data_IF_803461262591
#
_entry.id   IF_803461262591
#
_cell.length_a   1.000
_cell.length_b   1.000
_cell.length_c   1.000
_cell.angle_alpha   90.00
_cell.angle_beta   90.00
_cell.angle_gamma   90.00
#
_symmetry.space_group_name_H-M   'P 1'
#
loop_
_entity.id
_entity.type
_entity.pdbx_description
1 polymer ?
#
# COMPACT_ATOMS: atom_id res chain seq x y z
N UNK A 1 -35.30 -31.08 -10.68
CA UNK A 1 -34.37 -31.05 -9.58
C UNK A 1 -33.42 -32.66 -9.63
N UNK A 2 -34.25 -33.55 -10.41
CA UNK A 2 -33.12 -34.85 -10.41
C UNK A 2 -31.48 -34.26 -11.31
N UNK A 3 -31.62 -33.74 -12.30
CA UNK A 3 -30.25 -33.77 -13.24
C UNK A 3 -28.96 -32.80 -11.92
N UNK A 4 -29.05 -31.88 -11.33
CA UNK A 4 -28.24 -31.70 -10.45
C UNK A 4 -27.33 -32.66 -9.33
N UNK A 5 -28.35 -33.09 -9.01
CA UNK A 5 -27.99 -34.20 -7.89
C UNK A 5 -27.41 -35.84 -8.40
N UNK A 6 -27.70 -35.66 -9.83
CA UNK A 6 -26.99 -37.06 -10.62
C UNK A 6 -25.46 -36.68 -11.27
N UNK A 7 -25.38 -34.81 -11.16
CA UNK A 7 -24.17 -34.59 -11.98
C UNK A 7 -23.04 -35.12 -10.31
N UNK A 8 -23.24 -34.63 -9.39
CA UNK A 8 -22.80 -34.57 -7.81
C UNK A 8 -21.99 -35.55 -7.48
N UNK A 9 -23.28 -36.64 -7.65
CA UNK A 9 -23.05 -38.12 -7.42
C UNK A 9 -22.27 -39.17 -8.32
N UNK A 10 -22.56 -38.73 -9.33
CA UNK A 10 -21.48 -39.88 -10.87
C UNK A 10 -20.87 -38.84 -11.70
N UNK A 11 -20.05 -37.94 -11.11
CA UNK A 11 -18.99 -37.01 -11.41
C UNK A 11 -18.26 -37.31 -12.53
N UNK A 12 -17.38 -38.17 -11.28
CA UNK A 12 -16.33 -39.12 -12.67
C UNK A 12 -16.82 -40.12 -13.40
N UNK A 13 -17.56 -40.60 -13.43
CA UNK A 13 -18.02 -41.24 -14.47
C UNK A 13 -19.08 -40.61 -15.71
N UNK A 14 -19.63 -39.48 -15.15
CA UNK A 14 -20.23 -38.61 -16.49
C UNK A 14 -18.82 -37.88 -17.22
N UNK A 15 -18.23 -37.37 -15.92
CA UNK A 15 -16.66 -37.05 -16.91
C UNK A 15 -15.85 -37.67 -18.24
N UNK A 16 -15.94 -39.18 -16.88
CA UNK A 16 -15.03 -40.27 -18.28
C UNK A 16 -16.28 -40.45 -19.68
N UNK A 17 -17.16 -40.68 -19.47
CA UNK A 17 -18.47 -40.87 -20.70
C UNK A 17 -18.63 -39.59 -21.38
N UNK A 18 -18.96 -38.48 -21.17
CA UNK A 18 -18.99 -37.68 -22.15
C UNK A 18 -17.53 -36.54 -22.55
N UNK A 19 -16.11 -37.21 -21.76
CA UNK A 19 -14.97 -36.46 -22.30
C UNK A 19 -14.39 -37.20 -23.34
N UNK A 20 -14.59 -38.29 -23.70
CA UNK A 20 -14.27 -38.95 -25.26
C UNK A 20 -15.08 -38.25 -26.47
N UNK A 21 -16.34 -38.02 -26.28
CA UNK A 21 -17.05 -37.56 -27.64
C UNK A 21 -16.63 -36.16 -27.56
N UNK A 22 -16.88 -35.19 -26.30
CA UNK A 22 -16.50 -33.84 -26.82
C UNK A 22 -14.72 -33.85 -27.33
N UNK A 23 -13.99 -34.62 -26.48
CA UNK A 23 -12.33 -34.59 -27.57
C UNK A 23 -12.72 -34.67 -28.68
N UNK A 24 -13.30 -35.99 -29.47
CA UNK A 24 -13.50 -36.21 -30.55
C UNK A 24 -14.06 -34.94 -31.22
N UNK A 25 -15.21 -34.72 -30.85
CA UNK A 25 -16.19 -33.19 -31.27
C UNK A 25 -15.22 -32.08 -31.76
N UNK A 26 -14.21 -31.56 -30.36
CA UNK A 26 -13.09 -31.09 -30.62
C UNK A 26 -12.31 -30.67 -31.67
N UNK A 27 -11.41 -31.92 -31.48
CA UNK A 27 -10.46 -32.22 -32.76
C UNK A 27 -11.40 -32.03 -34.07
N UNK A 28 -12.52 -32.43 -34.77
CA UNK A 28 -13.27 -32.45 -35.19
C UNK A 28 -13.67 -30.99 -36.10
N UNK A 29 -13.89 -30.06 -35.25
CA UNK A 29 -14.07 -29.21 -35.25
C UNK A 29 -12.71 -27.93 -35.00
N UNK A 30 -11.95 -28.36 -34.96
CA UNK A 30 -10.49 -27.62 -34.75
C UNK A 30 -10.10 -26.94 -36.13
N UNK A 31 -10.10 -27.97 -37.12
CA UNK A 31 -9.65 -27.20 -38.57
C UNK A 31 -10.71 -26.24 -38.92
N UNK A 32 -11.56 -26.58 -38.73
CA UNK A 32 -12.85 -25.42 -39.12
C UNK A 32 -12.44 -23.91 -38.21
N UNK A 33 -12.10 -24.23 -36.84
CA UNK A 33 -11.67 -23.07 -35.91
C UNK A 33 -10.50 -22.37 -36.55
N UNK A 34 -9.80 -23.45 -36.59
CA UNK A 34 -8.11 -22.54 -37.01
C UNK A 34 -8.38 -22.03 -38.48
N UNK A 35 -9.28 -22.28 -39.48
CA UNK A 35 -9.20 -21.65 -40.44
C UNK A 35 -10.03 -20.29 -40.56
N UNK A 36 -11.38 -20.45 -39.52
CA UNK A 36 -11.69 -19.11 -38.67
C UNK A 36 -10.51 -17.94 -38.29
N UNK A 37 -10.11 -18.93 -37.16
CA UNK A 37 -8.70 -17.45 -36.49
C UNK A 37 -8.05 -17.62 -37.63
N UNK A 38 -7.26 -18.07 -38.73
CA UNK A 38 -6.63 -17.67 -39.76
C UNK A 38 -7.12 -16.31 -40.08
N UNK A 39 -8.66 -16.63 -41.16
CA UNK A 39 -9.36 -15.39 -41.39
C UNK A 39 -9.12 -14.18 -40.79
N UNK A 40 -9.82 -14.18 -39.61
CA UNK A 40 -9.44 -13.04 -38.72
C UNK A 40 -8.19 -12.93 -38.26
N UNK A 41 -7.31 -13.30 -38.12
CA UNK A 41 -6.01 -12.60 -38.20
C UNK A 41 -5.56 -12.22 -39.48
N UNK A 42 -5.89 -12.71 -40.61
CA UNK A 42 -5.81 -11.76 -41.84
C UNK A 42 -6.19 -10.67 -42.01
N UNK A 43 -7.47 -10.13 -41.48
CA UNK A 43 -7.77 -9.07 -41.68
C UNK A 43 -7.53 -8.26 -40.63
N UNK A 44 -7.56 -8.51 -39.57
CA UNK A 44 -6.71 -8.01 -38.20
C UNK A 44 -5.04 -7.82 -38.75
N UNK A 45 -4.48 -8.19 -39.66
CA UNK A 45 -3.04 -7.83 -39.95
C UNK A 45 -3.23 -7.03 -41.16
N UNK A 46 -4.83 -6.78 -41.88
CA UNK A 46 -4.63 -5.82 -43.47
C UNK A 46 -5.19 -4.16 -42.67
N UNK A 47 -6.14 -4.69 -41.22
CA UNK A 47 -6.44 -3.25 -40.72
C UNK A 47 -5.13 -2.67 -39.89
N UNK A 48 -4.08 -3.26 -40.05
CA UNK A 48 -2.75 -2.90 -38.55
C UNK A 48 -3.44 -3.04 -37.08
N UNK A 49 -4.33 -4.09 -36.88
CA UNK A 49 -4.34 -4.20 -35.49
C UNK A 49 -3.41 -5.83 -34.79
N UNK A 50 -2.51 -5.29 -34.16
CA UNK A 50 -2.46 -6.41 -33.49
C UNK A 50 -2.93 -7.74 -32.66
N UNK A 51 -3.05 -8.49 -33.02
CA UNK A 51 -4.38 -9.71 -32.71
C UNK A 51 -3.53 -9.90 -31.26
N UNK A 52 -4.31 -9.39 -29.91
CA UNK A 52 -3.81 -9.70 -28.53
C UNK A 52 -4.61 -11.77 -28.57
N UNK A 53 -3.11 -12.37 -28.35
CA UNK A 53 -3.55 -13.77 -27.95
C UNK A 53 -4.61 -13.63 -26.68
N UNK A 54 -5.59 -14.08 -26.47
CA UNK A 54 -6.53 -14.08 -25.18
C UNK A 54 -5.22 -15.08 -23.79
N UNK A 55 -4.88 -15.88 -24.59
CA UNK A 55 -4.22 -16.81 -23.99
C UNK A 55 -3.04 -16.47 -22.69
N UNK A 56 -2.86 -15.31 -23.68
CA UNK A 56 -1.47 -14.38 -22.96
C UNK A 56 -2.00 -13.10 -22.36
N UNK A 57 -3.24 -13.59 -21.50
CA UNK A 57 -3.55 -11.88 -20.75
C UNK A 57 -2.98 -11.86 -19.45
N UNK A 58 -1.84 -11.09 -19.48
CA UNK A 58 -1.98 -10.56 -18.37
C UNK A 58 -3.05 -9.63 -17.68
N UNK A 59 -3.59 -10.27 -16.92
CA UNK A 59 -4.87 -9.47 -15.99
C UNK A 59 -4.13 -8.14 -15.23
N UNK A 60 -4.82 -7.17 -15.78
CA UNK A 60 -4.85 -5.50 -15.36
C UNK A 60 -4.97 -5.92 -13.60
N UNK A 61 -4.02 -4.73 -13.27
CA UNK A 61 -4.49 -4.35 -11.85
C UNK A 61 -6.09 -4.65 -11.54
N UNK A 62 -6.93 -3.53 -12.35
CA UNK A 62 -8.08 -3.49 -12.12
C UNK A 62 -8.66 -4.92 -12.30
N UNK A 63 -8.36 -5.91 -13.40
CA UNK A 63 -9.16 -6.58 -13.56
C UNK A 63 -9.14 -7.52 -12.51
N UNK A 64 -7.87 -7.77 -11.65
CA UNK A 64 -7.83 -8.51 -10.40
C UNK A 64 -8.19 -8.07 -9.30
N UNK A 65 -8.39 -6.29 -9.00
CA UNK A 65 -9.08 -6.20 -8.29
C UNK A 65 -10.78 -6.14 -8.40
N UNK A 66 -11.43 -6.08 -9.82
CA UNK A 66 -12.81 -6.37 -10.21
C UNK A 66 -13.01 -7.89 -9.86
N UNK A 67 -12.10 -9.19 -10.08
CA UNK A 67 -12.03 -10.38 -9.63
C UNK A 67 -12.20 -10.68 -8.12
N UNK A 68 -11.20 -10.03 -7.41
CA UNK A 68 -11.35 -10.12 -5.70
C UNK A 68 -12.86 -9.13 -5.12
N UNK A 69 -13.41 -8.36 -6.01
CA UNK A 69 -14.45 -7.74 -5.15
C UNK A 69 -15.36 -8.84 -5.42
N UNK A 70 -15.17 -9.24 -6.54
CA UNK A 70 -17.19 -10.31 -6.87
C UNK A 70 -16.55 -11.25 -6.02
N UNK A 71 -15.43 -11.90 -5.71
CA UNK A 71 -15.20 -13.38 -4.91
C UNK A 71 -15.27 -12.91 -3.62
N UNK A 72 -15.13 -11.98 -3.52
CA UNK A 72 -15.65 -11.27 -1.62
C UNK A 72 -16.94 -11.15 -1.62
N UNK A 73 -17.63 -10.50 -2.67
CA UNK A 73 -19.40 -10.64 -2.78
C UNK A 73 -19.75 -11.88 -2.66
N UNK A 74 -19.68 -12.45 -3.56
CA UNK A 74 -20.09 -13.87 -3.47
C UNK A 74 -19.81 -14.72 -2.27
N UNK A 75 -19.10 -14.54 -1.28
CA UNK A 75 -18.39 -15.17 -0.17
C UNK A 75 -17.33 -16.54 -0.72
N UNK A 76 -17.07 -16.49 -1.97
CA UNK A 76 -16.03 -17.47 -2.56
C UNK A 76 -14.47 -17.48 -1.89
N UNK A 77 -14.84 -15.59 -1.93
CA UNK A 77 -13.39 -15.65 -1.04
C UNK A 77 -13.24 -14.90 0.32
N UNK A 78 -12.91 -15.50 1.23
CA UNK A 78 -13.01 -14.29 2.68
C UNK A 78 -12.32 -13.84 2.69
N UNK A 79 -12.14 -11.99 3.27
CA UNK A 79 -11.30 -11.06 3.40
C UNK A 79 -11.85 -10.59 4.28
N UNK A 80 -12.25 -11.26 5.60
CA UNK A 80 -12.90 -10.33 6.88
C UNK A 80 -12.24 -8.88 7.44
N UNK A 81 -11.11 -8.97 7.09
CA UNK A 81 -9.78 -8.07 7.26
C UNK A 81 -9.71 -6.38 6.50
N UNK A 82 -10.11 -6.86 5.41
CA UNK A 82 -10.25 -6.04 4.61
C UNK A 82 -8.72 -5.71 3.58
N UNK A 83 -7.43 -6.80 4.31
CA UNK A 83 -6.13 -6.72 3.54
C UNK A 83 -6.35 -6.84 2.49
N UNK A 84 -6.67 -7.88 1.66
CA UNK A 84 -6.43 -8.21 0.25
C UNK A 84 -6.84 -6.38 -0.44
N UNK A 85 -8.17 -6.11 0.17
CA UNK A 85 -8.75 -5.09 -0.75
C UNK A 85 -7.65 -4.17 -0.50
N UNK A 86 -7.54 -3.53 0.35
CA UNK A 86 -6.29 -2.28 0.99
C UNK A 86 -4.97 -2.47 0.07
N UNK A 87 -4.50 -4.10 0.41
CA UNK A 87 -3.24 -4.11 -0.38
C UNK A 87 -3.30 -4.13 -2.27
N UNK A 88 -4.68 -4.02 -2.83
CA UNK A 88 -4.30 -3.95 -4.08
C UNK A 88 -4.74 -2.57 -4.64
N UNK A 89 -5.22 -1.53 -3.37
CA UNK A 89 -5.42 -0.04 -3.59
C UNK A 89 -4.03 0.55 -3.10
N UNK A 90 -3.52 -0.07 -2.09
CA UNK A 90 -2.38 0.61 -1.71
C UNK A 90 -0.95 0.83 -3.25
N UNK A 91 -1.45 0.39 -3.85
CA UNK A 91 -0.55 0.95 -5.56
C UNK A 91 -1.34 1.92 -6.12
N UNK A 92 -2.13 2.21 -5.99
CA UNK A 92 -2.75 3.82 -6.52
C UNK A 92 -2.88 5.10 -5.75
N UNK A 93 -2.53 4.73 -4.27
CA UNK A 93 -1.90 6.10 -3.73
C UNK A 93 -1.03 6.62 -3.77
N UNK A 94 -0.72 8.04 -3.83
CA UNK A 94 0.76 8.36 -3.68
C UNK A 94 1.27 8.90 -2.45
N UNK A 95 2.38 9.22 -2.21
CA UNK A 95 2.87 9.60 -0.81
C UNK A 95 2.43 11.05 -0.76
N UNK A 96 1.90 11.76 -1.83
CA UNK A 96 1.07 13.14 -1.63
C UNK A 96 -0.67 12.84 -0.81
N UNK A 97 -0.64 11.82 -1.03
CA UNK A 97 -2.26 11.76 -0.34
C UNK A 97 -2.09 10.92 0.85
N UNK A 98 -1.18 10.02 1.19
CA UNK A 98 -1.15 9.40 2.84
C UNK A 98 -0.07 10.63 3.46
N UNK A 99 0.31 11.68 3.36
CA UNK A 99 1.68 12.41 3.71
C UNK A 99 0.63 13.20 4.95
N UNK A 100 1.24 13.46 6.12
CA UNK A 100 0.77 14.44 6.78
C UNK A 100 1.26 16.01 6.70
N UNK A 101 0.19 16.88 5.99
CA UNK A 101 0.59 18.40 5.63
C UNK A 101 1.21 18.87 6.65
N UNK A 102 2.03 20.28 6.29
CA UNK A 102 3.21 20.28 7.13
C UNK A 102 2.46 21.23 8.27
N UNK A 103 1.46 21.91 8.55
CA UNK A 103 0.78 22.63 9.53
C UNK A 103 -0.02 21.68 10.28
N UNK A 104 -0.11 20.51 10.37
CA UNK A 104 -0.52 19.31 10.95
C UNK A 104 0.86 18.96 12.25
N UNK A 105 1.73 19.18 11.26
CA UNK A 105 3.04 18.15 11.91
C UNK A 105 3.39 19.05 13.13
N UNK A 106 3.53 18.52 14.20
CA UNK A 106 4.38 18.54 15.38
C UNK A 106 5.88 18.52 15.23
N UNK A 107 6.27 19.65 15.47
CA UNK A 107 7.96 19.60 15.39
C UNK A 107 8.12 20.26 16.72
N UNK A 108 10.01 20.12 16.95
CA UNK A 108 10.79 20.47 17.74
C UNK A 108 12.18 21.11 17.06
N UNK A 109 12.66 22.78 17.58
CA UNK A 109 13.20 23.39 17.12
C UNK A 109 14.97 22.65 17.65
N UNK A 110 15.87 22.34 16.88
CA UNK A 110 16.73 22.02 16.86
C UNK A 110 17.45 22.64 17.75
N UNK A 111 18.56 22.06 18.49
CA UNK A 111 19.02 22.21 19.60
C UNK A 111 18.20 22.21 21.06
N UNK A 112 16.71 21.85 20.85
CA UNK A 112 15.94 21.57 22.24
C UNK A 112 16.63 20.61 23.21
N UNK A 113 16.55 20.90 24.59
CA UNK A 113 17.11 20.29 25.66
C UNK A 113 16.26 18.52 25.88
N UNK A 114 16.40 17.76 26.23
CA UNK A 114 16.31 16.59 26.63
C UNK A 114 14.59 16.59 27.42
N UNK A 115 14.96 17.84 28.55
CA UNK A 115 13.79 18.07 29.53
C UNK A 115 12.59 18.40 28.41
N UNK A 116 12.64 19.66 27.63
CA UNK A 116 11.65 20.43 27.19
C UNK A 116 11.47 19.20 26.13
N UNK A 117 12.11 18.50 25.18
CA UNK A 117 11.53 17.39 24.36
C UNK A 117 10.50 16.07 25.65
N UNK A 118 11.13 15.76 26.59
CA UNK A 118 9.94 14.72 27.30
C UNK A 118 8.77 15.23 28.02
N UNK A 119 9.05 17.23 28.28
CA UNK A 119 7.61 17.69 28.22
C UNK A 119 6.91 17.53 27.02
N UNK A 120 7.15 18.45 26.02
CA UNK A 120 6.64 17.80 24.69
C UNK A 120 6.06 16.84 24.53
N UNK A 121 6.75 15.78 24.96
CA UNK A 121 6.24 13.88 24.10
C UNK A 121 5.19 13.72 25.51
N UNK A 122 5.38 13.86 26.54
CA UNK A 122 4.12 13.83 27.44
C UNK A 122 2.71 14.75 27.40
N UNK A 123 2.70 15.95 26.96
CA UNK A 123 1.53 16.72 26.23
C UNK A 123 1.06 16.32 24.93
N UNK A 124 1.76 15.87 24.12
CA UNK A 124 1.27 15.50 22.75
C UNK A 124 0.86 14.51 22.48
N UNK A 125 2.07 13.41 23.48
CA UNK A 125 1.45 11.71 23.21
C UNK A 125 2.26 11.01 22.19
N UNK A 126 3.30 11.86 21.19
CA UNK A 126 3.63 11.28 20.40
C UNK A 126 5.49 10.91 20.62
N UNK A 127 6.03 10.09 20.02
CA UNK A 127 7.25 9.59 19.84
C UNK A 127 8.13 9.85 19.09
N UNK A 128 7.91 10.74 17.90
CA UNK A 128 8.62 11.06 16.86
C UNK A 128 8.23 12.36 16.20
N UNK A 129 9.38 13.45 16.14
CA UNK A 129 9.02 14.66 15.81
C UNK A 129 10.15 15.07 15.13
N UNK A 130 9.54 16.03 14.35
CA UNK A 130 10.55 16.41 13.04
C UNK A 130 11.55 18.07 13.41
N UNK A 131 12.62 17.50 13.33
CA UNK A 131 13.73 18.69 13.91
C UNK A 131 13.48 19.79 12.82
N UNK A 132 13.20 20.72 13.11
CA UNK A 132 13.13 22.10 12.57
C UNK A 132 14.52 22.98 12.44
N UNK A 133 14.97 23.51 11.54
CA UNK A 133 16.26 24.34 12.04
C UNK A 133 15.97 26.00 11.76
N UNK A 134 16.89 26.85 12.56
CA UNK A 134 16.76 28.15 12.86
C UNK A 134 15.85 29.06 10.96
N UNK A 135 16.39 28.34 10.09
CA UNK A 135 16.21 28.84 9.08
C UNK A 135 14.52 28.17 8.50
N UNK A 136 14.04 27.68 9.00
CA UNK A 136 12.51 26.81 8.76
C UNK A 136 12.87 25.88 7.70
N UNK A 137 14.08 25.13 7.85
CA UNK A 137 14.17 24.09 7.39
C UNK A 137 14.02 22.66 8.11
N UNK A 138 14.17 21.28 7.70
CA UNK A 138 13.95 20.67 8.44
C UNK A 138 14.98 19.30 8.58
N UNK A 139 15.90 19.57 9.35
CA UNK A 139 16.92 18.30 9.59
C UNK A 139 17.10 17.53 9.64
N UNK A 140 16.03 16.74 10.41
CA UNK A 140 15.56 15.48 10.95
C UNK A 140 14.16 14.96 11.31
N UNK A 141 14.59 14.53 12.27
CA UNK A 141 13.67 13.48 13.73
C UNK A 141 14.06 12.90 14.55
N UNK A 142 13.50 13.13 15.74
CA UNK A 142 13.98 12.68 17.03
C UNK A 142 13.01 11.92 17.58
N UNK A 143 13.49 10.70 18.01
CA UNK A 143 12.54 9.58 18.71
C UNK A 143 12.66 9.59 20.11
N UNK A 144 11.91 9.51 20.86
CA UNK A 144 11.97 9.69 22.39
C UNK A 144 13.12 8.99 23.32
N UNK A 145 12.92 7.30 22.58
CA UNK A 145 14.16 6.44 22.82
C UNK A 145 15.70 6.84 22.91
N UNK A 146 16.13 8.01 21.48
CA UNK A 146 17.13 8.74 21.65
C UNK A 146 17.56 9.58 22.59
N UNK A 147 16.69 10.21 23.31
CA UNK A 147 16.92 11.13 23.87
C UNK A 147 16.31 10.31 25.67
N UNK A 148 15.82 9.38 25.57
CA UNK A 148 15.90 8.21 26.97
C UNK A 148 17.41 7.81 27.69
N UNK A 149 18.52 7.86 26.28
CA UNK A 149 19.57 7.43 26.78
C UNK A 149 20.02 9.05 27.26
N UNK A 150 20.24 9.93 27.16
CA UNK A 150 20.90 11.11 28.31
C UNK A 150 20.57 10.62 29.46
N UNK A 151 21.97 11.07 29.84
CA UNK A 151 21.87 10.66 31.82
C UNK A 151 21.91 12.00 32.59
N UNK A 152 21.72 12.00 33.54
CA UNK A 152 21.00 13.12 34.30
C UNK A 152 21.70 14.22 34.14
N UNK A 153 23.15 14.21 33.90
CA UNK A 153 23.88 15.29 33.65
C UNK A 153 24.06 16.57 32.33
N UNK A 154 23.08 15.40 31.62
CA UNK A 154 23.03 16.20 30.21
C UNK A 154 21.82 16.48 29.72
N UNK A 155 20.73 16.34 30.72
CA UNK A 155 19.79 17.07 30.45
C UNK A 155 18.69 18.05 30.23
N UNK A 156 19.42 18.94 30.90
CA UNK A 156 19.34 20.30 30.35
C UNK A 156 20.06 21.29 29.18
N UNK A 157 21.27 19.91 28.73
CA UNK A 157 21.91 20.69 27.25
C UNK A 157 21.34 20.09 25.92
N UNK A 158 21.85 20.98 25.27
CA UNK A 158 20.62 21.06 23.65
C UNK A 158 21.33 18.58 23.06
N UNK A 159 20.51 19.02 22.81
CA UNK A 159 20.67 17.13 21.81
C UNK A 159 21.41 17.73 20.67
N UNK A 160 22.48 16.72 20.90
CA UNK A 160 23.17 17.24 19.60
C UNK A 160 22.53 17.14 18.19
N UNK A 161 23.05 17.35 17.39
CA UNK A 161 22.50 16.61 15.80
C UNK A 161 23.14 15.17 15.85
N UNK A 162 24.37 14.74 16.04
CA UNK A 162 24.56 13.47 16.00
C UNK A 162 23.28 12.30 16.37
N UNK A 163 22.44 12.68 17.72
CA UNK A 163 21.14 11.82 17.15
C UNK A 163 19.94 12.41 16.77
N UNK A 164 19.88 13.47 15.98
CA UNK A 164 19.11 13.45 14.97
C UNK A 164 18.81 12.35 13.79
N UNK A 165 18.18 11.63 13.51
CA UNK A 165 17.76 10.91 12.50
C UNK A 165 17.79 11.38 11.22
N UNK A 166 17.87 10.93 9.91
CA UNK A 166 18.41 11.49 9.15
C UNK A 166 16.66 10.90 8.39
N UNK A 167 15.78 12.27 7.44
CA UNK A 167 14.77 11.83 6.64
C UNK A 167 15.09 11.31 6.03
N UNK A 168 14.06 10.57 5.36
CA UNK A 168 14.11 10.09 3.39
C UNK A 168 13.32 10.79 2.86
N UNK A 169 13.81 11.10 1.92
CA UNK A 169 13.37 12.25 0.69
C UNK A 169 12.58 11.03 -0.47
N UNK A 170 10.94 11.66 -0.52
CA UNK A 170 9.95 11.20 -1.50
C UNK A 170 9.55 12.24 -2.27
N UNK A 171 9.37 12.07 -3.38
CA UNK A 171 8.31 13.00 -4.54
C UNK A 171 6.70 13.39 -4.13
N UNK A 172 6.03 14.23 -4.08
CA UNK A 172 4.91 14.27 -3.83
C UNK A 172 3.90 13.42 -4.76
N UNK A 173 4.27 12.97 -6.37
CA UNK A 173 4.23 12.13 -7.10
C UNK A 173 4.29 10.77 -7.03
N UNK A 174 5.41 10.21 -6.17
CA UNK A 174 6.17 9.36 -5.91
C UNK A 174 4.80 8.17 -5.25
N UNK A 175 5.04 6.71 -6.03
CA UNK A 175 3.66 5.28 -5.76
C UNK A 175 4.12 5.22 -3.46
N UNK A 176 3.50 5.08 -3.50
CA UNK A 176 3.36 5.21 -1.71
C UNK A 176 4.33 3.75 -1.30
N UNK A 177 4.20 2.87 -2.70
CA UNK A 177 5.25 1.42 -2.45
C UNK A 177 6.79 1.61 -2.50
N UNK A 178 6.83 2.42 -3.08
CA UNK A 178 8.29 3.10 -3.85
C UNK A 178 9.13 4.05 -2.34
N UNK A 179 7.79 4.72 -2.09
CA UNK A 179 8.26 5.52 -0.49
C UNK A 179 8.56 4.73 0.58
N UNK A 180 7.68 3.39 0.61
CA UNK A 180 7.61 2.68 1.79
C UNK A 180 9.26 1.74 1.45
N UNK A 181 9.45 1.16 0.44
CA UNK A 181 10.39 0.42 -0.31
C UNK A 181 11.91 1.66 0.34
N UNK A 182 11.93 2.81 -0.10
CA UNK A 182 12.92 3.94 0.28
C UNK A 182 12.92 3.87 1.67
N UNK A 183 11.98 4.17 2.78
CA UNK A 183 12.07 4.29 3.92
C UNK A 183 12.82 2.63 4.83
N UNK A 184 12.29 1.79 4.14
CA UNK A 184 12.96 0.10 4.46
C UNK A 184 14.68 0.21 4.15
N UNK A 185 14.95 0.72 2.40
CA UNK A 185 16.60 0.50 2.70
C UNK A 185 17.22 1.70 3.22
N UNK A 186 16.97 2.26 3.87
CA UNK A 186 16.72 3.60 4.47
C UNK A 186 17.31 3.61 6.46
N UNK A 187 16.14 2.91 6.23
CA UNK A 187 15.68 2.28 7.80
C UNK A 187 14.92 3.70 8.55
N UNK A 188 14.64 4.77 8.00
CA UNK A 188 14.38 5.95 8.33
C UNK A 188 12.34 5.81 8.58
N UNK A 189 11.89 6.20 9.66
CA UNK A 189 10.71 6.08 9.91
C UNK A 189 9.95 7.23 9.38
N UNK A 190 10.23 8.17 9.17
CA UNK A 190 9.64 9.66 8.70
C UNK A 190 10.53 9.92 7.18
N UNK A 191 9.64 10.21 6.05
CA UNK A 191 10.16 10.45 4.62
C UNK A 191 9.43 12.07 4.93
N UNK A 192 10.04 13.14 4.43
CA UNK A 192 9.86 14.53 3.69
C UNK A 192 9.21 14.29 2.59
N UNK A 193 8.46 14.98 2.40
CA UNK A 193 7.60 14.70 0.98
C UNK A 193 7.58 16.12 0.34
N UNK A 194 8.24 16.32 -1.01
CA UNK A 194 8.93 17.44 -1.96
C UNK A 194 8.04 17.69 -2.64
N UNK A 195 7.69 18.83 -3.53
CA UNK A 195 6.85 19.21 -4.53
C UNK A 195 8.25 19.49 -5.74
N UNK A 196 7.86 19.64 -6.98
CA UNK A 196 8.21 19.61 -8.04
C UNK A 196 9.37 21.13 -7.92
N UNK A 197 8.79 21.65 -7.04
CA UNK A 197 9.72 23.05 -6.85
C UNK A 197 10.70 22.82 -6.00
N UNK A 198 10.70 21.53 -4.72
CA UNK A 198 11.72 21.31 -4.03
C UNK A 198 11.53 21.69 -2.68
N UNK A 199 10.08 22.13 -2.20
CA UNK A 199 9.82 22.37 -1.32
C UNK A 199 9.11 21.26 -0.12
N UNK A 200 9.15 21.41 1.07
CA UNK A 200 8.79 20.45 1.87
C UNK A 200 6.67 20.66 2.03
N UNK A 201 6.01 19.82 1.28
CA UNK A 201 4.59 20.00 1.38
C UNK A 201 4.28 18.60 2.65
N UNK A 202 5.15 17.97 3.22
CA UNK A 202 4.44 17.73 4.65
C UNK A 202 5.83 16.10 4.63
N UNK A 203 5.58 15.73 5.85
CA UNK A 203 5.82 14.07 6.13
C UNK A 203 4.99 13.16 5.76
N UNK A 204 5.84 12.27 5.32
CA UNK A 204 5.41 10.77 5.45
C UNK A 204 5.66 9.87 6.46
N UNK A 205 4.86 9.49 7.55
CA UNK A 205 4.80 8.93 8.61
C UNK A 205 5.09 7.06 7.81
N UNK A 206 5.88 5.98 8.64
CA UNK A 206 6.23 4.83 8.60
C UNK A 206 4.54 3.68 8.90
N UNK A 207 3.81 4.83 10.18
CA UNK A 207 3.11 4.11 10.42
C UNK A 207 1.74 3.81 9.65
N UNK A 208 1.40 5.72 8.83
CA UNK A 208 0.84 6.07 7.99
C UNK A 208 0.75 5.17 6.87
N UNK A 209 1.98 4.70 6.17
CA UNK A 209 1.68 3.98 5.24
C UNK A 209 1.68 2.55 4.94
N UNK A 210 1.94 2.12 6.76
CA UNK A 210 1.65 0.30 6.68
C UNK A 210 0.05 0.46 7.26
N UNK A 211 -1.18 1.56 7.54
CA UNK A 211 -2.18 1.86 7.62
C UNK A 211 -3.20 1.70 6.16
N UNK A 212 -2.64 2.29 5.28
CA UNK A 212 -2.99 2.04 3.73
C UNK A 212 -2.62 0.21 3.38
N UNK A 213 -1.42 0.11 3.87
CA UNK A 213 -1.43 -1.55 3.42
C UNK A 213 -1.87 -2.25 4.17
N UNK A 214 -2.56 -2.45 5.18
CA UNK A 214 -3.21 -3.50 5.86
C UNK A 214 -4.90 -3.18 6.22
N UNK A 215 -5.32 -1.87 6.13
CA UNK A 215 -6.37 -1.24 6.26
C UNK A 215 -6.58 -0.65 7.78
N UNK A 216 -7.59 -0.59 7.88
CA UNK A 216 -7.91 0.23 9.84
C UNK A 216 -7.97 -0.60 10.77
N UNK A 217 -6.97 -0.99 11.28
CA UNK A 217 -7.30 -1.92 12.49
C UNK A 217 -8.09 -1.49 13.47
N UNK A 218 -9.60 -1.93 13.00
CA UNK A 218 -10.22 -1.82 14.01
C UNK A 218 -10.14 -2.26 15.01
N UNK A 219 -9.22 -2.01 15.87
CA UNK A 219 -9.42 -2.61 17.54
C UNK A 219 -10.29 -1.84 18.15
N UNK A 220 -10.97 -3.47 18.96
CA UNK A 220 -12.57 -3.40 19.44
C UNK A 220 -12.10 -3.00 20.74
N UNK A 221 -10.97 -2.97 21.40
CA UNK A 221 -10.34 -2.40 22.59
C UNK A 221 -9.72 -1.11 22.98
N UNK A 222 -9.73 -0.38 21.82
CA UNK A 222 -9.59 1.47 21.48
C UNK A 222 -10.73 1.91 21.37
N UNK A 223 -11.41 2.26 22.90
CA UNK A 223 -12.05 3.23 22.88
C UNK A 223 -11.31 4.33 22.23
N UNK A 224 -12.45 5.49 21.70
CA UNK A 224 -11.56 6.58 20.78
C UNK A 224 -11.49 7.71 22.52
N UNK A 225 -9.93 7.72 23.07
CA UNK A 225 -9.86 8.89 23.36
C UNK A 225 -10.29 9.93 23.39
N UNK A 226 -11.44 11.15 23.44
CA UNK A 226 -12.08 12.37 23.20
C UNK A 226 -11.18 12.94 23.69
N UNK A 227 -10.00 13.52 22.90
CA UNK A 227 -9.57 15.00 23.73
C UNK A 227 -10.68 16.07 23.67
N UNK A 228 -10.86 15.86 25.09
CA UNK A 228 -11.45 17.53 25.14
C UNK A 228 -10.62 18.58 25.26
N UNK A 229 -10.65 19.38 24.85
CA UNK A 229 -9.66 20.61 25.37
C UNK A 229 -10.88 21.25 26.09
N UNK A 230 -9.77 21.77 27.23
CA UNK A 230 -10.34 22.46 28.52
C UNK A 230 -10.28 24.09 27.46
#
# INVERSE_FOLDING_TARGET
MVPKNAAVSFADRAVMLLAQPLVWLSKLLHPVVAALNWTANLVLHALRIEPKDEVASSYTLEEVQSIVAESTRSGTLEDESGVLHSALEFSDHRAGDVMVPLERVVTVPEGITPHDFEWTVGRVGFSRFVVEDPDGGYTGYLHLKDVLTVGPSGHDEPIPLTRVRSLANVRLEDEVEDALALMQRTGSHLARVITPEGETAGILFLEDVLEELVGEINDVTQSPRRFRPA
#
